data_IF_007451032942
#
_entry.id   IF_007451032942
#
_cell.length_a   1.000
_cell.length_b   1.000
_cell.length_c   1.000
_cell.angle_alpha   90.00
_cell.angle_beta   90.00
_cell.angle_gamma   90.00
#
_symmetry.space_group_name_H-M   'P 1'
#
loop_
_entity.id
_entity.type
_entity.pdbx_description
1 polymer ?
#
# COMPACT_ATOMS: atom_id res chain seq x y z
N UNK A 1 18.35 -0.79 -11.42
CA UNK A 1 17.19 -1.62 -11.65
C UNK A 1 16.29 -1.97 -10.72
N UNK A 2 15.05 -1.63 -11.06
CA UNK A 2 13.22 -1.32 -10.25
C UNK A 2 13.06 -2.21 -9.73
N UNK A 3 13.25 -2.25 -8.09
CA UNK A 3 12.97 -3.67 -7.33
C UNK A 3 11.63 -3.05 -6.02
N UNK A 4 10.49 -3.32 -6.14
CA UNK A 4 9.63 -3.27 -4.78
C UNK A 4 9.21 -4.70 -4.28
N UNK A 5 9.49 -4.45 -2.96
CA UNK A 5 9.32 -5.79 -1.95
C UNK A 5 8.14 -5.67 -0.85
N UNK A 6 7.08 -6.31 -0.30
CA UNK A 6 6.19 -6.55 0.45
C UNK A 6 6.69 -7.47 1.54
N UNK A 7 6.88 -7.12 2.25
CA UNK A 7 7.39 -8.17 3.22
C UNK A 7 6.73 -8.19 4.87
N UNK A 8 6.43 -8.97 5.53
CA UNK A 8 5.93 -9.51 6.66
C UNK A 8 7.07 -8.37 7.89
N UNK A 9 6.68 -7.48 8.68
CA UNK A 9 7.18 -7.17 9.91
C UNK A 9 6.92 -7.62 11.16
N UNK A 10 5.52 -7.81 11.21
CA UNK A 10 5.36 -8.46 12.38
C UNK A 10 3.49 -8.83 12.13
N UNK A 11 2.96 -9.73 13.09
CA UNK A 11 1.24 -10.36 12.75
C UNK A 11 0.68 -9.02 12.52
N UNK A 12 0.27 -8.78 11.22
CA UNK A 12 -0.74 -8.21 10.60
C UNK A 12 0.08 -6.67 9.92
N UNK A 13 1.04 -6.53 10.35
CA UNK A 13 2.34 -5.56 9.71
C UNK A 13 2.81 -6.18 8.34
N UNK A 14 3.01 -4.99 7.63
CA UNK A 14 3.59 -5.74 6.53
C UNK A 14 4.57 -4.28 6.01
N UNK A 15 5.47 -4.08 5.43
CA UNK A 15 6.45 -2.92 5.00
C UNK A 15 6.63 -2.79 3.40
N UNK A 16 6.33 -2.22 2.73
CA UNK A 16 6.80 -2.08 1.44
C UNK A 16 7.77 -1.31 1.21
N UNK A 17 8.59 -1.79 0.19
CA UNK A 17 9.77 -0.48 0.03
C UNK A 17 10.22 -0.51 -1.61
N UNK A 18 11.26 0.17 -1.70
CA UNK A 18 11.64 0.05 -3.23
C UNK A 18 10.79 1.24 -4.12
N UNK A 19 10.66 0.67 -5.64
CA UNK A 19 9.93 1.50 -6.38
C UNK A 19 8.57 0.77 -6.27
N UNK A 20 7.65 1.62 -6.03
CA UNK A 20 6.10 1.42 -6.24
C UNK A 20 5.84 1.83 -7.68
N UNK A 21 5.61 1.55 -8.89
CA UNK A 21 5.13 1.54 -10.11
C UNK A 21 4.68 1.00 -11.25
N UNK A 22 4.60 1.83 -12.33
CA UNK A 22 3.34 1.07 -13.49
C UNK A 22 4.60 -0.20 -13.67
N UNK A 23 6.06 -0.54 -13.41
CA UNK A 23 6.76 -1.76 -13.75
C UNK A 23 6.83 -2.58 -12.73
N UNK A 24 6.39 -2.49 -11.28
CA UNK A 24 6.73 -3.15 -10.34
C UNK A 24 5.25 -3.45 -9.78
N UNK A 25 4.09 -2.49 -10.36
CA UNK A 25 2.81 -3.10 -9.25
C UNK A 25 2.01 -4.58 -9.72
N UNK A 26 3.09 -5.24 -11.06
CA UNK A 26 1.99 -6.09 -11.24
C UNK A 26 2.67 -7.65 -10.41
N UNK A 27 3.79 -7.37 -10.13
CA UNK A 27 4.85 -8.23 -9.27
C UNK A 27 3.47 -8.70 -7.83
N UNK A 28 3.24 -7.20 -7.45
CA UNK A 28 2.23 -7.31 -6.37
C UNK A 28 1.22 -7.89 -6.83
N UNK A 29 0.07 -8.02 -7.68
CA UNK A 29 -0.95 -8.31 -8.03
C UNK A 29 -1.86 -9.52 -6.91
N UNK A 30 -0.77 -10.49 -7.10
CA UNK A 30 -1.02 -11.84 -6.62
C UNK A 30 -0.76 -11.79 -5.13
N UNK A 31 -0.39 -10.94 -4.35
CA UNK A 31 -0.16 -11.03 -3.01
C UNK A 31 -1.25 -10.05 -2.14
N UNK A 32 -2.53 -10.10 -2.62
CA UNK A 32 -3.43 -10.07 -1.71
C UNK A 32 -4.04 -10.69 -0.51
N UNK A 33 -3.92 -11.86 -0.91
CA UNK A 33 -4.70 -13.05 0.13
C UNK A 33 -3.57 -13.26 1.35
N UNK A 34 -2.12 -13.02 0.78
CA UNK A 34 -1.40 -12.85 2.06
C UNK A 34 -1.46 -11.73 3.38
N UNK A 35 -1.58 -10.26 2.82
CA UNK A 35 -2.40 -9.37 2.98
C UNK A 35 -3.49 -10.12 4.15
N UNK A 36 -4.56 -10.19 3.57
CA UNK A 36 -5.39 -10.09 4.81
C UNK A 36 -6.33 -11.64 5.31
N UNK A 37 -5.33 -12.44 4.63
CA UNK A 37 -6.05 -13.76 5.16
C UNK A 37 -5.66 -14.01 6.64
N UNK A 38 -7.38 -14.11 7.07
CA UNK A 38 -7.02 -14.30 8.94
C UNK A 38 -6.77 -13.54 9.54
N UNK A 39 -6.87 -12.00 8.92
CA UNK A 39 -6.63 -10.97 9.65
C UNK A 39 -7.72 -10.31 9.69
N UNK A 40 -7.98 -9.46 11.36
CA UNK A 40 -8.77 -8.48 11.56
C UNK A 40 -8.39 -6.85 10.55
N UNK A 41 -7.38 -6.71 10.83
CA UNK A 41 -6.37 -5.32 10.83
C UNK A 41 -5.32 -5.35 10.05
N UNK A 42 -4.84 -5.10 9.19
CA UNK A 42 -3.91 -5.25 8.15
C UNK A 42 -2.89 -3.55 8.30
N UNK A 43 -1.83 -3.12 8.89
CA UNK A 43 -1.11 -1.80 8.69
C UNK A 43 0.24 -2.72 7.64
N UNK A 44 0.07 -1.16 6.33
CA UNK A 44 1.34 -1.21 5.92
C UNK A 44 1.93 -0.08 5.64
N UNK A 45 3.28 -0.69 6.04
CA UNK A 45 4.45 0.83 6.47
C UNK A 45 4.98 1.00 4.66
N UNK A 46 4.70 2.56 4.13
CA UNK A 46 5.17 2.79 3.27
C UNK A 46 6.71 3.45 3.31
N UNK A 47 6.93 3.36 4.52
CA UNK A 47 8.44 4.55 4.80
C UNK A 47 9.42 4.24 3.96
N UNK A 48 9.26 2.54 3.40
CA UNK A 48 10.43 2.08 2.46
C UNK A 48 10.39 2.30 0.90
N UNK A 49 9.32 2.76 0.39
CA UNK A 49 9.06 3.43 -0.63
C UNK A 49 9.86 4.42 -0.76
N UNK A 50 10.65 3.93 -1.93
CA UNK A 50 11.80 5.45 -2.69
C UNK A 50 10.97 6.34 -3.79
N UNK A 51 10.16 5.93 -4.09
CA UNK A 51 9.73 6.36 -5.83
C UNK A 51 8.32 5.52 -5.83
N UNK A 52 7.67 6.30 -6.16
CA UNK A 52 6.00 5.76 -6.66
C UNK A 52 5.46 6.74 -8.03
N UNK A 53 4.61 6.16 -8.64
CA UNK A 53 4.10 7.21 -9.61
C UNK A 53 2.40 6.53 -9.46
N UNK A 54 1.55 7.14 -10.43
CA UNK A 54 0.23 6.81 -10.48
C UNK A 54 -0.67 5.39 -10.42
N UNK A 55 0.42 4.75 -10.67
CA UNK A 55 -0.35 3.06 -10.38
C UNK A 55 0.17 2.57 -9.48
N UNK A 56 1.42 3.30 -8.64
CA UNK A 56 1.55 2.96 -7.00
C UNK A 56 0.41 3.23 -5.96
N UNK A 57 -0.20 4.61 -6.45
CA UNK A 57 -1.07 5.41 -5.81
C UNK A 57 -2.36 4.29 -5.98
N UNK A 58 -2.96 3.72 -7.55
CA UNK A 58 -4.20 2.93 -7.87
C UNK A 58 -4.03 1.83 -6.78
N UNK A 59 -2.88 1.14 -6.85
CA UNK A 59 -2.80 -0.03 -6.14
C UNK A 59 -3.20 0.21 -4.85
N UNK A 60 -2.44 0.92 -3.82
CA UNK A 60 -3.35 1.24 -2.64
C UNK A 60 -4.75 0.94 -2.76
N UNK A 61 -5.49 2.23 -3.57
CA UNK A 61 -6.91 1.82 -3.43
C UNK A 61 -7.21 0.13 -3.85
N UNK A 62 -6.88 -0.28 -4.85
CA UNK A 62 -7.29 -1.21 -4.82
C UNK A 62 -7.03 -2.67 -3.52
N UNK A 63 -6.18 -2.45 -2.87
CA UNK A 63 -5.53 -3.29 -1.13
C UNK A 63 -6.94 -2.69 -0.40
N UNK A 64 -7.16 -0.83 -0.83
CA UNK A 64 -8.38 -0.57 0.38
C UNK A 64 -9.99 -1.53 -0.09
N UNK A 65 -10.00 -1.51 -1.21
CA UNK A 65 -11.15 -1.95 -1.57
C UNK A 65 -11.28 -3.15 -1.47
N UNK A 66 -9.97 -4.27 -1.64
CA UNK A 66 -10.23 -5.50 -1.28
C UNK A 66 -10.17 -5.62 -0.14
N UNK A 67 -9.35 -5.21 0.72
CA UNK A 67 -9.71 -5.07 2.16
C UNK A 67 -11.24 -4.79 2.82
N UNK A 68 -11.70 -3.91 2.08
CA UNK A 68 -13.00 -3.81 2.55
C UNK A 68 -14.21 -4.90 2.61
N UNK A 69 -13.89 -5.82 1.22
CA UNK A 69 -14.69 -6.23 0.84
C UNK A 69 -14.15 -7.71 1.75
N UNK A 70 -13.51 -7.70 2.01
CA UNK A 70 -13.25 -9.13 2.96
C UNK A 70 -13.56 -8.74 4.43
N UNK A 71 -14.32 -7.01 4.54
CA UNK A 71 -13.92 -7.16 5.85
C UNK A 71 -12.78 -6.75 6.92
N UNK A 72 -11.65 -6.51 6.26
CA UNK A 72 -10.07 -6.48 6.80
C UNK A 72 -10.12 -4.61 7.25
N UNK A 73 -9.87 -4.23 8.45
CA UNK A 73 -9.61 -2.81 8.16
C UNK A 73 -8.03 -2.31 8.01
N UNK A 74 -7.73 -1.70 6.58
CA UNK A 74 -6.47 -1.18 6.44
C UNK A 74 -5.85 -0.16 7.13
N UNK A 75 -4.89 -0.10 6.93
CA UNK A 75 -3.77 1.79 7.32
C UNK A 75 -2.75 1.72 6.71
N UNK A 76 -2.55 2.54 6.14
CA UNK A 76 -0.98 2.63 5.83
C UNK A 76 -0.51 4.36 6.63
N UNK A 77 1.07 3.79 6.82
CA UNK A 77 1.49 4.44 7.17
C UNK A 77 2.84 5.28 6.83
N UNK A 78 3.50 6.37 7.28
CA UNK A 78 4.62 6.47 6.52
C UNK A 78 4.49 7.20 5.21
N UNK A 79 3.37 7.36 4.47
CA UNK A 79 3.29 7.66 3.23
C UNK A 79 4.29 8.80 2.82
N UNK A 80 5.39 8.04 1.49
CA UNK A 80 6.22 9.10 1.10
C UNK A 80 5.28 10.85 0.98
N UNK A 81 6.24 12.14 1.02
CA UNK A 81 5.94 13.19 0.62
C UNK A 81 5.63 13.20 -1.13
N UNK A 82 6.55 12.54 -1.95
CA UNK A 82 6.18 12.15 -3.00
C UNK A 82 4.73 11.84 -3.60
N UNK A 83 4.53 10.40 -2.95
CA UNK A 83 3.54 9.62 -3.13
C UNK A 83 1.86 10.38 -3.03
N UNK A 84 2.24 11.15 -1.54
CA UNK A 84 1.12 11.83 -1.28
C UNK A 84 0.82 12.89 -1.92
N UNK A 85 1.20 13.55 -2.57
CA UNK A 85 1.41 14.96 -3.74
C UNK A 85 0.43 13.83 -4.59
N UNK A 86 0.59 12.56 -5.23
CA UNK A 86 -0.03 12.17 -6.24
C UNK A 86 -1.02 11.89 -5.57
N UNK A 87 -1.91 11.69 -4.41
CA UNK A 87 -2.73 11.13 -3.94
C UNK A 87 -3.48 12.45 -3.44
N UNK A 88 -3.22 13.82 -3.53
CA UNK A 88 -3.52 14.98 -3.46
C UNK A 88 -3.97 15.40 -4.56
N UNK A 89 -3.25 15.16 -6.05
CA UNK A 89 -3.64 15.67 -7.28
C UNK A 89 -5.09 15.05 -7.94
N UNK A 90 -5.04 13.72 -7.62
CA UNK A 90 -6.45 12.72 -7.76
C UNK A 90 -7.28 12.49 -6.58
N UNK A 91 -7.22 13.74 -6.00
CA UNK A 91 -8.09 13.49 -4.76
C UNK A 91 -8.31 12.25 -3.73
N UNK A 92 -7.25 11.26 -3.75
CA UNK A 92 -7.06 10.17 -2.79
C UNK A 92 -7.03 10.61 -1.93
N UNK A 93 -6.30 11.61 -1.45
CA UNK A 93 -5.58 11.48 -0.05
C UNK A 93 -6.71 11.28 1.43
N UNK A 94 -7.93 12.11 0.81
CA UNK A 94 -9.11 11.81 1.61
C UNK A 94 -10.01 10.52 1.35
N UNK A 95 -9.81 10.14 0.81
CA UNK A 95 -10.49 8.86 0.75
C UNK A 95 -9.17 7.14 1.57
N UNK A 96 -7.95 7.42 0.80
CA UNK A 96 -7.33 6.24 1.43
C UNK A 96 -7.24 6.55 3.25
N UNK A 97 -7.47 5.07 3.25
CA UNK A 97 -6.97 4.71 5.17
C UNK A 97 -5.56 5.33 5.51
N UNK A 98 -5.09 6.54 5.60
CA UNK A 98 -3.87 6.98 5.70
C UNK A 98 -3.89 7.04 7.58
N UNK A 99 -3.14 6.71 7.96
CA UNK A 99 -2.54 6.59 9.43
C UNK A 99 -1.28 7.49 10.18
N UNK A 100 -1.15 7.43 10.89
CA UNK A 100 0.29 7.80 11.69
C UNK A 100 0.93 6.78 12.23
N UNK A 101 1.92 6.93 12.14
CA UNK A 101 2.94 6.06 12.63
C UNK A 101 3.18 6.32 14.01
#
# INVERSE_FOLDING_TARGET
MNAVRLEPEAQGRWRLSGELSYETVPSLAGRVTELFAGQDATEIDLGGVERADSAGVALLVEWMMEANRRRVAIRYVNMPAQMLAIARVSSLDDILPLGRA
#
